data_IF_156463205095
#
_entry.id   IF_156463205095
#
_cell.length_a   1.000
_cell.length_b   1.000
_cell.length_c   1.000
_cell.angle_alpha   90.00
_cell.angle_beta   90.00
_cell.angle_gamma   90.00
#
_symmetry.space_group_name_H-M   'P 1'
#
loop_
_entity.id
_entity.type
_entity.pdbx_description
1 polymer ?
#
# COMPACT_ATOMS: atom_id res chain seq x y z
N UNK A 1 19.75 58.31 -81.30
CA UNK A 1 20.55 58.69 -80.05
C UNK A 1 19.98 57.84 -79.22
N UNK A 2 20.22 57.11 -78.28
CA UNK A 2 19.56 56.11 -77.04
C UNK A 2 18.44 55.50 -77.08
N UNK A 3 18.66 54.22 -77.62
CA UNK A 3 19.60 53.07 -76.44
C UNK A 3 19.80 53.30 -75.24
N UNK A 4 19.26 52.25 -74.15
CA UNK A 4 19.32 52.02 -72.94
C UNK A 4 18.55 52.42 -71.65
N UNK A 5 17.27 52.02 -71.98
CA UNK A 5 16.88 52.53 -70.49
C UNK A 5 15.85 51.31 -71.23
N UNK A 6 16.11 50.08 -70.74
CA UNK A 6 14.65 48.88 -70.05
C UNK A 6 15.71 47.29 -70.27
N UNK A 7 16.81 47.25 -70.00
CA UNK A 7 17.03 46.04 -69.81
C UNK A 7 17.87 46.08 -68.43
N UNK A 8 17.57 47.13 -67.67
CA UNK A 8 17.80 47.16 -66.31
C UNK A 8 16.98 47.00 -65.04
N UNK A 9 15.54 46.61 -65.66
CA UNK A 9 14.11 46.60 -65.15
C UNK A 9 13.79 45.23 -64.34
N UNK A 10 14.27 44.86 -65.77
CA UNK A 10 13.85 43.26 -65.85
C UNK A 10 14.81 42.48 -65.10
N UNK A 11 16.51 42.80 -64.64
CA UNK A 11 17.44 42.28 -64.43
C UNK A 11 17.10 42.94 -62.69
N UNK A 12 16.60 43.78 -62.22
CA UNK A 12 16.56 44.04 -60.70
C UNK A 12 15.31 43.22 -60.15
N UNK A 13 14.04 43.18 -60.44
CA UNK A 13 13.26 42.53 -60.13
C UNK A 13 13.21 41.07 -59.69
N UNK A 14 14.17 39.96 -61.12
CA UNK A 14 14.54 38.86 -60.55
C UNK A 14 15.22 38.79 -59.62
N UNK A 15 16.25 39.33 -59.36
CA UNK A 15 16.96 39.39 -58.39
C UNK A 15 16.14 39.86 -57.11
N UNK A 16 15.78 40.66 -56.89
CA UNK A 16 15.09 40.85 -55.73
C UNK A 16 13.64 40.23 -55.72
N UNK A 17 13.24 38.90 -56.26
CA UNK A 17 12.57 37.85 -56.06
C UNK A 17 13.48 37.09 -55.69
N UNK A 18 14.58 36.28 -56.36
CA UNK A 18 15.31 35.17 -55.69
C UNK A 18 15.67 36.12 -54.37
N UNK A 19 16.17 37.19 -53.68
CA UNK A 19 16.68 37.16 -52.64
C UNK A 19 15.36 37.00 -51.63
N UNK A 20 14.14 37.22 -51.76
CA UNK A 20 12.93 36.80 -51.36
C UNK A 20 12.39 35.33 -51.17
N UNK A 21 13.17 34.63 -52.26
CA UNK A 21 13.23 33.20 -51.93
C UNK A 21 14.06 32.47 -51.34
N UNK A 22 14.68 33.32 -50.93
CA UNK A 22 16.35 32.93 -49.87
C UNK A 22 15.51 33.14 -48.85
N UNK A 23 14.77 33.98 -48.43
CA UNK A 23 14.14 34.24 -46.86
C UNK A 23 12.89 33.75 -46.51
N UNK A 24 12.44 32.66 -47.14
CA UNK A 24 11.72 31.35 -46.88
C UNK A 24 12.26 30.13 -46.24
N UNK A 25 13.56 29.80 -45.69
CA UNK A 25 14.00 28.84 -45.56
C UNK A 25 14.73 29.35 -43.91
N UNK A 26 14.36 28.65 -42.96
CA UNK A 26 14.31 28.45 -41.47
C UNK A 26 14.82 29.64 -40.77
N UNK A 27 13.05 30.34 -40.72
CA UNK A 27 12.71 30.34 -39.07
C UNK A 27 12.57 28.95 -38.42
N UNK A 28 13.12 27.87 -38.67
CA UNK A 28 13.05 27.36 -37.63
C UNK A 28 13.15 27.92 -36.15
N UNK A 29 12.27 28.33 -35.39
CA UNK A 29 12.20 28.55 -33.98
C UNK A 29 13.24 27.75 -33.47
N UNK A 30 14.36 27.94 -32.89
CA UNK A 30 14.97 27.43 -32.21
C UNK A 30 13.98 27.07 -31.04
N UNK A 31 13.04 26.17 -31.00
CA UNK A 31 12.32 25.32 -30.03
C UNK A 31 13.78 24.93 -28.55
N UNK A 32 14.29 25.56 -28.60
CA UNK A 32 15.65 25.03 -27.30
C UNK A 32 14.86 24.50 -26.40
N UNK A 33 15.02 23.29 -26.65
CA UNK A 33 14.74 22.21 -25.03
C UNK A 33 14.81 23.11 -24.14
N UNK A 34 13.82 23.79 -23.67
CA UNK A 34 13.06 24.17 -22.47
C UNK A 34 12.94 23.22 -21.47
N UNK A 35 13.77 22.86 -20.60
CA UNK A 35 13.78 21.74 -19.63
C UNK A 35 12.54 22.67 -18.46
N UNK A 36 10.95 21.71 -18.61
CA UNK A 36 10.16 22.29 -18.19
C UNK A 36 9.81 21.85 -16.80
N UNK A 37 10.93 20.89 -16.03
CA UNK A 37 11.08 20.83 -14.98
C UNK A 37 12.18 21.12 -14.53
N UNK A 38 12.30 22.05 -13.54
CA UNK A 38 12.77 23.01 -12.24
C UNK A 38 14.13 21.86 -12.13
N UNK A 39 15.20 22.00 -11.92
CA UNK A 39 16.16 21.00 -10.77
C UNK A 39 16.80 21.82 -10.04
N UNK A 40 16.47 20.90 -8.69
CA UNK A 40 16.59 21.65 -7.66
C UNK A 40 17.37 20.89 -7.04
N UNK A 41 18.20 21.23 -5.92
CA UNK A 41 19.44 20.67 -4.66
C UNK A 41 19.01 21.60 -4.07
N UNK A 42 20.19 21.00 -3.06
CA UNK A 42 20.75 21.53 -1.38
C UNK A 42 20.34 22.98 -1.22
N UNK A 43 21.06 23.76 -2.46
CA UNK A 43 21.45 24.95 -2.41
C UNK A 43 19.91 25.87 -2.51
N UNK A 44 19.18 25.61 -3.65
CA UNK A 44 18.07 26.45 -3.87
C UNK A 44 16.71 25.89 -3.42
N UNK A 45 16.42 25.03 -2.95
CA UNK A 45 15.58 23.78 -3.00
C UNK A 45 14.42 24.94 -1.88
N UNK A 46 15.18 25.54 -0.42
CA UNK A 46 14.13 25.80 -0.19
C UNK A 46 13.40 27.15 -0.39
N UNK A 47 14.58 27.91 -1.21
CA UNK A 47 13.77 29.12 -1.52
C UNK A 47 12.75 28.93 -2.99
N UNK A 48 13.12 28.19 -3.78
CA UNK A 48 12.42 27.82 -4.67
C UNK A 48 10.86 27.33 -4.90
N UNK A 49 10.63 26.10 -3.01
CA UNK A 49 9.95 25.71 -2.60
C UNK A 49 9.06 26.93 -2.44
N UNK A 50 10.00 27.55 -1.56
CA UNK A 50 8.85 28.41 -0.11
C UNK A 50 8.02 29.35 -1.52
N UNK A 51 8.65 29.38 -2.59
CA UNK A 51 7.86 30.57 -3.66
C UNK A 51 6.74 29.93 -4.66
N UNK A 52 6.10 28.26 -3.93
CA UNK A 52 5.17 28.08 -4.64
C UNK A 52 4.02 27.73 -3.57
N UNK A 53 3.27 27.80 -3.30
CA UNK A 53 1.90 27.24 -2.72
C UNK A 53 1.81 26.03 -3.35
N UNK A 54 2.09 25.48 -4.19
CA UNK A 54 1.86 24.19 -4.85
C UNK A 54 3.24 24.00 -5.74
N UNK A 55 3.84 22.74 -5.45
CA UNK A 55 4.88 22.39 -6.33
C UNK A 55 5.57 20.81 -5.83
N UNK A 56 5.56 19.72 -7.48
CA UNK A 56 6.14 18.72 -7.22
C UNK A 56 7.47 18.47 -7.51
N UNK A 57 8.12 17.41 -6.49
CA UNK A 57 9.52 17.56 -6.52
C UNK A 57 9.61 15.65 -6.90
N UNK A 58 10.50 15.48 -8.33
CA UNK A 58 10.95 13.94 -8.34
C UNK A 58 11.97 13.93 -7.70
N UNK A 59 12.17 13.10 -6.27
CA UNK A 59 13.40 12.55 -6.05
C UNK A 59 14.30 11.25 -6.97
N UNK A 60 15.27 11.60 -7.45
CA UNK A 60 15.55 10.61 -8.30
C UNK A 60 16.99 9.81 -8.04
N UNK A 61 17.71 9.06 -8.99
CA UNK A 61 19.24 9.03 -9.28
C UNK A 61 19.72 8.51 -10.43
N UNK A 62 20.48 8.69 -10.93
CA UNK A 62 20.82 8.85 -12.86
C UNK A 62 21.38 7.85 -12.79
N UNK A 63 21.37 6.52 -12.17
CA UNK A 63 21.78 4.90 -12.56
C UNK A 63 20.20 4.72 -12.40
N UNK A 64 19.23 4.91 -11.92
CA UNK A 64 17.69 4.49 -11.83
C UNK A 64 17.47 4.10 -13.04
N UNK A 65 16.78 2.89 -13.49
CA UNK A 65 15.88 2.94 -15.02
C UNK A 65 14.86 3.12 -14.44
N UNK A 66 14.36 2.89 -13.60
CA UNK A 66 12.71 3.77 -13.58
C UNK A 66 12.82 4.59 -13.70
N UNK A 67 13.28 5.88 -13.11
CA UNK A 67 13.66 7.04 -13.08
C UNK A 67 13.90 8.02 -14.37
N UNK A 68 14.91 7.00 -15.44
CA UNK A 68 15.31 6.72 -17.05
C UNK A 68 13.97 7.24 -17.63
N UNK A 69 13.03 6.07 -17.20
CA UNK A 69 11.62 6.19 -18.14
C UNK A 69 10.36 6.89 -17.73
N UNK A 70 10.71 7.46 -16.56
CA UNK A 70 9.63 8.76 -16.02
C UNK A 70 10.18 10.28 -16.58
N UNK A 71 11.53 10.36 -16.67
CA UNK A 71 11.76 11.73 -17.35
C UNK A 71 10.95 12.54 -18.16
N UNK A 72 10.86 11.14 -19.22
CA UNK A 72 10.27 11.90 -20.70
C UNK A 72 8.82 12.33 -20.46
N UNK A 73 8.18 11.71 -19.86
CA UNK A 73 6.71 11.96 -19.20
C UNK A 73 6.82 12.69 -18.12
N UNK A 74 7.44 13.00 -17.09
CA UNK A 74 7.56 13.85 -16.27
C UNK A 74 7.76 15.56 -17.28
N UNK A 75 8.75 15.45 -17.84
CA UNK A 75 8.93 16.25 -18.77
C UNK A 75 7.42 17.04 -19.83
N UNK A 76 6.63 16.17 -20.47
CA UNK A 76 5.66 16.73 -21.11
C UNK A 76 4.79 16.76 -20.32
N UNK A 77 4.37 16.27 -18.78
CA UNK A 77 3.33 16.54 -17.68
C UNK A 77 4.05 18.18 -17.96
N UNK A 78 4.92 17.96 -17.34
CA UNK A 78 5.89 19.69 -16.50
C UNK A 78 5.31 20.91 -17.95
N UNK A 79 5.30 20.47 -19.07
CA UNK A 79 5.38 21.73 -20.57
C UNK A 79 3.57 21.78 -19.94
N UNK A 80 2.95 20.25 -19.80
CA UNK A 80 1.10 20.30 -20.11
C UNK A 80 0.47 21.87 -18.65
N UNK A 81 1.25 21.36 -17.47
CA UNK A 81 0.68 21.80 -16.28
C UNK A 81 1.68 22.86 -16.16
N UNK A 82 2.29 23.94 -16.96
CA UNK A 82 3.24 25.04 -16.78
C UNK A 82 2.61 25.85 -17.45
N UNK A 83 1.04 25.15 -18.12
CA UNK A 83 -0.34 26.21 -18.81
C UNK A 83 -1.05 26.31 -17.87
N UNK A 84 -1.11 25.69 -16.94
CA UNK A 84 -2.68 25.54 -15.69
C UNK A 84 -2.54 26.61 -15.37
N UNK A 85 -4.21 27.19 -14.94
CA UNK A 85 -3.75 28.35 -13.94
C UNK A 85 -4.84 27.90 -12.56
N UNK A 86 -3.66 27.88 -11.32
CA UNK A 86 -2.36 28.42 -11.55
C UNK A 86 -1.69 27.85 -12.30
N UNK A 87 -0.46 28.00 -12.32
CA UNK A 87 0.69 27.07 -12.96
C UNK A 87 1.04 26.25 -11.87
N UNK A 88 0.90 24.66 -12.58
CA UNK A 88 1.71 23.60 -11.29
C UNK A 88 3.43 23.47 -12.27
N UNK A 89 3.72 23.51 -11.14
CA UNK A 89 5.68 23.32 -11.39
C UNK A 89 6.17 22.51 -10.76
N UNK A 90 6.59 21.49 -11.80
CA UNK A 90 7.42 19.92 -11.56
C UNK A 90 9.04 20.34 -11.49
N UNK A 91 9.06 19.96 -10.50
CA UNK A 91 11.13 19.79 -10.01
C UNK A 91 11.56 18.42 -10.06
N UNK A 92 13.22 18.11 -10.03
CA UNK A 92 13.74 16.84 -10.01
C UNK A 92 14.51 17.37 -8.58
N UNK A 93 15.12 16.72 -8.13
CA UNK A 93 16.44 16.19 -6.85
C UNK A 93 17.05 14.78 -7.00
N UNK A 94 18.48 14.92 -7.14
CA UNK A 94 19.28 13.70 -7.82
C UNK A 94 19.45 13.91 -6.06
N UNK A 95 18.76 12.35 -5.44
CA UNK A 95 18.46 12.53 -4.22
C UNK A 95 19.85 11.42 -3.68
N UNK A 96 20.25 10.55 -5.18
CA UNK A 96 21.69 10.15 -4.60
C UNK A 96 23.23 10.51 -4.70
N UNK A 97 22.68 12.12 -4.76
CA UNK A 97 24.20 12.76 -4.37
C UNK A 97 24.23 13.00 -3.22
N UNK A 98 25.47 12.98 -2.79
CA UNK A 98 25.65 13.50 -1.23
C UNK A 98 25.28 14.97 -0.75
N UNK A 99 25.34 15.88 -0.98
CA UNK A 99 24.99 17.54 -0.82
C UNK A 99 23.85 17.75 -0.90
N UNK A 100 22.63 16.32 -1.65
CA UNK A 100 21.33 16.32 -1.39
C UNK A 100 21.00 15.06 -0.24
N UNK A 101 21.55 14.53 0.76
CA UNK A 101 21.62 13.86 1.43
C UNK A 101 20.46 13.96 2.75
N UNK A 102 20.52 15.29 3.32
CA UNK A 102 19.26 15.99 4.27
C UNK A 102 18.04 16.02 3.64
N UNK A 103 18.22 16.40 2.42
CA UNK A 103 16.66 16.49 1.58
C UNK A 103 16.39 14.81 1.07
N UNK A 104 17.08 13.63 1.04
CA UNK A 104 16.59 12.78 1.08
C UNK A 104 16.44 11.86 2.82
N UNK A 105 16.53 12.68 3.36
CA UNK A 105 16.51 11.77 4.67
C UNK A 105 15.04 12.79 4.94
N UNK A 106 15.17 13.85 4.95
CA UNK A 106 13.69 15.41 5.96
C UNK A 106 12.66 14.83 4.89
N UNK A 107 12.68 13.81 3.84
CA UNK A 107 11.14 13.85 2.94
C UNK A 107 11.09 12.31 2.93
N UNK A 108 12.64 11.55 3.99
CA UNK A 108 12.06 9.88 3.99
C UNK A 108 12.10 9.02 2.76
N UNK A 109 13.02 9.25 1.75
CA UNK A 109 13.15 8.62 0.86
C UNK A 109 14.26 7.32 0.71
N UNK A 110 13.06 6.50 0.36
CA UNK A 110 13.94 4.98 0.83
C UNK A 110 13.91 4.19 -0.46
N UNK A 111 13.70 5.02 -1.74
CA UNK A 111 13.87 4.38 -2.85
C UNK A 111 13.76 5.71 -3.92
N UNK A 112 13.40 4.98 -5.58
CA UNK A 112 13.52 5.90 -7.04
C UNK A 112 12.70 5.21 -8.25
N UNK A 113 12.10 6.32 -8.35
CA UNK A 113 11.79 7.28 -8.41
C UNK A 113 10.47 7.64 -7.11
N UNK A 114 10.73 8.42 -6.20
CA UNK A 114 9.90 9.05 -5.12
C UNK A 114 9.42 10.29 -5.72
N UNK A 115 8.16 10.44 -5.40
CA UNK A 115 7.80 11.86 -6.28
C UNK A 115 6.69 12.48 -4.88
N UNK A 116 7.27 13.55 -4.25
CA UNK A 116 6.21 14.26 -3.33
C UNK A 116 5.36 15.72 -4.12
N UNK A 117 4.37 15.76 -3.57
CA UNK A 117 4.06 17.06 -3.55
C UNK A 117 3.65 18.01 -2.76
N UNK A 118 4.32 19.10 -2.74
CA UNK A 118 4.57 20.03 -1.60
C UNK A 118 3.44 21.16 -1.40
N UNK A 119 3.16 21.39 -0.48
CA UNK A 119 2.10 22.70 -0.18
C UNK A 119 2.47 23.73 0.53
N UNK A 120 1.57 24.92 0.66
CA UNK A 120 2.10 25.67 1.46
C UNK A 120 3.72 26.51 1.45
N UNK A 121 4.32 26.24 0.77
CA UNK A 121 5.86 26.44 0.57
C UNK A 121 6.49 25.44 1.56
N UNK A 122 6.28 24.31 0.74
CA UNK A 122 6.50 23.11 1.39
C UNK A 122 6.28 22.88 3.29
N UNK A 123 5.98 22.99 3.72
CA UNK A 123 5.28 23.50 4.85
C UNK A 123 4.24 21.55 5.10
N UNK A 124 3.61 21.59 4.11
CA UNK A 124 3.50 20.12 4.01
C UNK A 124 3.70 19.39 2.74
N UNK A 125 4.05 17.84 2.97
CA UNK A 125 4.62 16.86 2.27
C UNK A 125 3.54 15.96 1.85
N UNK A 126 2.99 15.43 0.56
CA UNK A 126 2.58 14.19 0.42
C UNK A 126 3.15 13.45 -0.92
N UNK A 127 2.78 11.96 -0.29
CA UNK A 127 3.58 11.41 -1.49
C UNK A 127 2.29 11.37 -2.65
N UNK A 128 3.19 11.00 -4.02
CA UNK A 128 2.29 10.93 -5.31
C UNK A 128 2.00 9.43 -5.18
N UNK A 129 0.77 9.22 -5.51
CA UNK A 129 0.30 7.82 -5.65
C UNK A 129 -0.23 7.89 -7.11
N UNK A 130 0.04 8.61 -8.12
CA UNK A 130 -0.88 8.42 -9.49
C UNK A 130 -0.16 7.44 -10.32
N UNK A 131 -0.46 7.69 -11.72
CA UNK A 131 0.41 7.03 -12.67
C UNK A 131 1.40 7.44 -13.13
N UNK A 132 2.06 7.37 -13.91
CA UNK A 132 3.61 7.46 -14.53
C UNK A 132 3.92 8.43 -15.71
N UNK A 133 2.49 8.14 -16.16
CA UNK A 133 2.23 8.33 -17.54
C UNK A 133 2.58 9.71 -17.62
N UNK A 134 2.48 10.37 -18.81
CA UNK A 134 2.30 11.95 -18.88
C UNK A 134 0.49 12.78 -18.51
N UNK A 135 -0.11 12.02 -19.53
CA UNK A 135 -1.96 12.15 -18.91
C UNK A 135 -2.06 12.27 -17.53
N UNK A 136 -1.99 10.96 -17.16
CA UNK A 136 -2.31 10.27 -15.66
C UNK A 136 -1.35 11.50 -14.57
N UNK A 137 -0.48 11.38 -15.07
CA UNK A 137 0.24 12.36 -13.88
C UNK A 137 -0.53 13.78 -14.17
N UNK A 138 -0.97 14.75 -15.43
CA UNK A 138 -1.60 15.81 -15.70
C UNK A 138 -3.09 15.75 -14.91
N UNK A 139 -3.89 14.75 -15.27
CA UNK A 139 -5.04 14.22 -14.78
C UNK A 139 -4.97 14.41 -13.32
N UNK A 140 -3.89 13.67 -12.74
CA UNK A 140 -3.80 13.62 -10.95
C UNK A 140 -3.39 15.25 -10.48
N UNK A 141 -2.50 15.91 -11.14
CA UNK A 141 -1.94 17.17 -10.43
C UNK A 141 -2.92 18.43 -10.67
N UNK A 142 -3.88 18.41 -11.75
CA UNK A 142 -4.59 19.26 -11.89
C UNK A 142 -6.03 18.97 -10.92
N UNK A 143 -6.18 17.50 -10.63
CA UNK A 143 -7.14 17.50 -9.39
C UNK A 143 -6.47 17.99 -8.32
N UNK A 144 -5.24 17.66 -7.80
CA UNK A 144 -4.41 18.06 -6.36
C UNK A 144 -4.54 19.78 -6.57
N UNK A 145 -4.14 19.98 -7.98
CA UNK A 145 -3.91 21.41 -7.45
C UNK A 145 -5.40 22.30 -7.07
N UNK A 146 -6.58 21.63 -7.47
CA UNK A 146 -7.22 22.43 -7.17
C UNK A 146 -8.20 22.26 -5.56
N UNK A 147 -9.17 22.99 -4.78
CA UNK A 147 -9.68 22.93 -3.85
C UNK A 147 -9.39 21.47 -3.42
N UNK A 148 -9.34 21.45 -1.86
CA UNK A 148 -9.15 19.94 -1.17
C UNK A 148 -10.64 19.47 -1.18
N UNK A 149 -11.87 20.42 -1.04
CA UNK A 149 -13.32 20.22 -1.30
C UNK A 149 -14.19 20.81 -2.24
N UNK A 150 -14.49 20.69 -3.31
CA UNK A 150 -15.29 21.11 -4.31
C UNK A 150 -16.96 21.18 -3.94
N UNK A 151 -17.22 22.50 -4.07
CA UNK A 151 -18.75 22.99 -3.60
C UNK A 151 -20.08 22.67 -4.29
N UNK A 152 -21.08 21.85 -4.17
CA UNK A 152 -21.87 20.82 -5.17
C UNK A 152 -23.09 21.72 -4.35
N UNK A 153 -23.13 22.23 -5.65
CA UNK A 153 -24.71 23.36 -6.17
C UNK A 153 -25.81 22.58 -6.58
N UNK A 154 -25.09 21.79 -7.34
CA UNK A 154 -26.66 20.86 -8.39
C UNK A 154 -26.65 19.69 -8.52
N UNK A 155 -26.99 19.19 -9.31
CA UNK A 155 -27.35 17.70 -10.12
C UNK A 155 -26.34 17.42 -10.69
N UNK A 156 -25.61 18.12 -11.15
CA UNK A 156 -24.38 17.72 -12.29
C UNK A 156 -23.32 18.01 -12.23
N UNK A 157 -23.15 18.44 -10.70
CA UNK A 157 -22.31 18.43 -9.91
C UNK A 157 -21.97 17.06 -9.37
N UNK A 158 -23.05 16.84 -8.98
CA UNK A 158 -23.19 15.38 -8.25
C UNK A 158 -22.43 14.58 -9.49
N UNK A 159 -23.34 14.30 -10.00
CA UNK A 159 -22.88 13.29 -11.29
C UNK A 159 -21.18 13.41 -11.97
N UNK A 160 -20.53 14.63 -11.58
CA UNK A 160 -19.37 14.93 -12.30
C UNK A 160 -18.32 14.83 -11.35
N UNK A 161 -18.81 15.05 -9.82
CA UNK A 161 -17.76 14.98 -8.68
C UNK A 161 -17.67 13.80 -8.33
N UNK A 162 -18.91 12.75 -7.90
CA UNK A 162 -19.53 11.94 -6.93
C UNK A 162 -19.01 10.89 -8.21
N UNK A 163 -18.25 9.64 -7.70
CA UNK A 163 -17.97 8.61 -8.31
C UNK A 163 -18.49 7.53 -7.24
N UNK A 164 -19.41 6.82 -7.49
CA UNK A 164 -20.05 5.75 -6.56
C UNK A 164 -19.53 4.61 -6.47
N UNK A 165 -18.57 4.27 -7.49
CA UNK A 165 -17.57 3.34 -7.60
C UNK A 165 -16.51 3.56 -5.91
N UNK A 166 -16.32 4.82 -5.32
CA UNK A 166 -15.19 4.93 -4.91
C UNK A 166 -15.36 5.74 -3.41
N UNK A 167 -15.17 5.82 -2.93
CA UNK A 167 -15.51 6.38 -0.94
C UNK A 167 -14.95 7.98 -1.68
N UNK A 168 -16.20 8.63 -1.38
CA UNK A 168 -16.42 10.67 -1.34
C UNK A 168 -16.97 10.83 0.35
N UNK A 169 -16.23 11.64 0.49
CA UNK A 169 -16.39 12.45 1.90
C UNK A 169 -17.10 13.52 1.67
N UNK A 170 -18.62 13.37 1.94
CA UNK A 170 -19.46 15.09 2.05
C UNK A 170 -19.65 15.93 2.36
N UNK A 171 -19.03 17.36 3.36
CA UNK A 171 -19.11 18.06 4.70
C UNK A 171 -20.55 18.80 3.78
N UNK A 172 -22.09 18.45 4.41
CA UNK A 172 -23.40 19.49 4.88
C UNK A 172 -23.44 20.12 6.01
N UNK A 173 -22.73 21.52 5.20
CA UNK A 173 -23.12 23.02 6.25
C UNK A 173 -24.51 24.01 6.07
N UNK A 174 -24.81 24.51 6.49
CA UNK A 174 -25.80 25.69 6.64
C UNK A 174 -24.93 26.52 6.28
N UNK A 175 -23.75 27.00 6.47
CA UNK A 175 -22.98 28.38 5.84
C UNK A 175 -21.32 27.47 5.81
N UNK A 176 -20.78 28.36 4.38
CA UNK A 176 -19.47 27.25 4.45
C UNK A 176 -18.52 28.60 5.11
N UNK A 177 -19.04 28.83 6.60
CA UNK A 177 -17.89 29.44 7.49
C UNK A 177 -18.45 28.93 8.51
N UNK A 178 -17.28 29.13 9.43
CA UNK A 178 -17.45 28.45 11.16
C UNK A 178 -16.63 27.72 11.31
N UNK A 179 -16.30 27.20 12.62
CA UNK A 179 -15.34 26.24 13.05
C UNK A 179 -15.38 24.74 12.65
N UNK A 180 -16.92 24.68 12.29
CA UNK A 180 -17.03 22.74 11.99
C UNK A 180 -16.23 23.09 10.55
N UNK A 181 -16.80 24.09 9.60
CA UNK A 181 -16.28 23.98 8.35
C UNK A 181 -14.86 24.54 8.15
N UNK A 182 -14.22 25.47 8.89
CA UNK A 182 -12.95 25.36 8.92
C UNK A 182 -11.67 23.87 9.47
N UNK A 183 -12.66 23.21 9.86
CA UNK A 183 -12.51 21.96 10.76
C UNK A 183 -12.03 20.82 9.95
N UNK A 184 -13.47 20.77 8.85
CA UNK A 184 -13.56 20.23 7.65
C UNK A 184 -12.55 20.41 6.68
N UNK A 185 -12.27 21.53 6.28
CA UNK A 185 -11.46 22.06 4.89
C UNK A 185 -10.08 21.30 5.68
N UNK A 186 -9.23 21.92 6.69
CA UNK A 186 -8.21 21.31 7.37
C UNK A 186 -8.04 19.27 7.50
N UNK A 187 -8.90 18.92 7.53
CA UNK A 187 -9.32 17.98 7.38
C UNK A 187 -9.23 17.04 5.71
N UNK A 188 -9.91 17.88 4.69
CA UNK A 188 -10.17 17.65 3.47
C UNK A 188 -8.44 18.08 3.13
N UNK A 189 -8.25 18.93 3.72
CA UNK A 189 -6.69 19.23 2.79
C UNK A 189 -5.39 18.18 3.35
N UNK A 190 -5.82 17.25 4.87
CA UNK A 190 -4.78 16.53 5.56
C UNK A 190 -5.15 15.26 4.43
N UNK A 191 -6.24 14.85 4.04
CA UNK A 191 -6.87 13.43 3.75
C UNK A 191 -6.95 13.72 1.98
N UNK A 192 -6.91 14.16 1.17
CA UNK A 192 -7.32 14.61 0.08
C UNK A 192 -6.42 13.46 -1.06
N UNK A 193 -5.17 12.95 -0.59
CA UNK A 193 -4.31 12.08 -1.43
C UNK A 193 -5.38 10.80 -1.28
N UNK A 194 -5.98 10.69 -0.53
CA UNK A 194 -6.70 9.09 -0.08
C UNK A 194 -8.27 9.20 -0.28
N UNK A 195 -8.67 10.09 -0.27
CA UNK A 195 -10.52 10.69 -0.33
C UNK A 195 -10.50 11.68 -1.44
N UNK A 196 -11.54 11.59 -1.61
CA UNK A 196 -12.55 12.91 -2.77
C UNK A 196 -13.20 13.31 -1.62
N UNK A 197 -13.08 14.77 -1.92
CA UNK A 197 -14.06 15.59 -0.75
C UNK A 197 -14.99 16.48 -1.50
N UNK A 198 -16.09 16.84 -0.88
CA UNK A 198 -16.91 18.09 -1.56
C UNK A 198 -17.97 18.10 -0.08
N UNK A 199 -18.42 19.54 -0.53
CA UNK A 199 -19.50 20.01 0.36
C UNK A 199 -20.92 21.08 -0.38
N UNK A 200 -21.52 20.93 0.56
CA UNK A 200 -23.06 21.20 -0.31
C UNK A 200 -23.80 22.07 1.14
N UNK A 201 -24.78 23.02 0.75
CA UNK A 201 -25.95 23.50 1.68
C UNK A 201 -26.91 22.58 1.92
N UNK A 202 -27.25 21.43 0.74
CA UNK A 202 -28.44 20.86 0.80
C UNK A 202 -28.00 19.54 0.21
N UNK A 203 -28.63 18.71 1.27
CA UNK A 203 -28.13 17.24 1.43
C UNK A 203 -28.98 16.61 0.34
N UNK A 204 -30.03 17.15 0.16
CA UNK A 204 -31.03 16.20 -1.06
C UNK A 204 -30.70 16.08 -2.50
N UNK A 205 -29.53 17.03 -2.56
CA UNK A 205 -28.61 16.53 -3.54
C UNK A 205 -27.98 15.34 -3.76
N UNK A 206 -27.76 15.35 -2.43
CA UNK A 206 -26.42 13.80 -2.72
C UNK A 206 -27.33 12.41 -2.67
N UNK A 207 -26.73 11.40 -3.12
CA UNK A 207 -26.65 10.37 -3.37
C UNK A 207 -27.26 9.69 -1.84
N UNK A 208 -28.40 8.43 -1.66
CA UNK A 208 -29.40 7.95 -0.91
C UNK A 208 -30.06 9.38 -0.13
N UNK A 209 -29.94 10.46 -0.05
CA UNK A 209 -31.02 11.59 -0.33
C UNK A 209 -30.89 11.72 1.71
N UNK A 210 -31.81 12.53 1.62
CA UNK A 210 -32.37 12.44 3.27
C UNK A 210 -32.51 13.89 3.56
N UNK A 211 -33.04 14.68 4.54
CA UNK A 211 -32.94 15.69 5.53
C UNK A 211 -31.55 15.55 6.68
N UNK A 212 -30.74 16.34 6.84
CA UNK A 212 -29.58 15.80 8.08
C UNK A 212 -29.76 17.38 9.08
N UNK A 213 -29.40 16.68 10.50
CA UNK A 213 -29.57 18.24 11.14
C UNK A 213 -28.53 18.70 11.33
N UNK A 214 -28.59 20.22 11.16
CA UNK A 214 -26.67 20.82 11.37
C UNK A 214 -25.75 20.58 10.65
N UNK A 215 -24.60 20.93 10.95
CA UNK A 215 -23.51 20.34 10.19
C UNK A 215 -23.35 19.03 10.48
N UNK A 216 -23.18 18.28 9.38
CA UNK A 216 -22.91 16.75 9.22
C UNK A 216 -21.31 16.71 8.20
N UNK A 217 -20.43 15.53 8.28
CA UNK A 217 -20.59 14.59 7.42
C UNK A 217 -21.12 13.56 6.66
N UNK A 218 -21.09 13.63 5.56
CA UNK A 218 -21.94 11.87 4.92
C UNK A 218 -20.04 11.26 4.14
N UNK A 219 -19.99 10.50 4.61
CA UNK A 219 -19.29 9.14 3.92
C UNK A 219 -19.93 8.48 3.06
N UNK A 220 -19.90 8.15 1.43
CA UNK A 220 -20.15 7.82 0.67
C UNK A 220 -19.03 6.82 0.29
N UNK A 221 -19.62 5.37 -0.16
CA UNK A 221 -19.04 4.31 -0.14
C UNK A 221 -19.78 3.03 -1.25
N UNK A 222 -18.78 2.27 -1.83
CA UNK A 222 -19.26 1.62 -2.58
C UNK A 222 -20.35 0.10 -2.02
N UNK A 223 -20.32 -0.08 -0.82
CA UNK A 223 -20.17 -1.01 -0.16
C UNK A 223 -20.89 -0.93 1.37
N UNK A 224 -21.61 -1.91 1.91
CA UNK A 224 -21.72 -2.28 2.85
C UNK A 224 -23.14 -1.55 3.39
N UNK A 225 -23.57 -0.31 4.34
CA UNK A 225 -24.41 0.25 4.24
C UNK A 225 -24.53 1.96 3.15
N UNK A 226 -23.64 2.01 1.94
CA UNK A 226 -23.33 3.04 1.11
C UNK A 226 -22.77 4.39 1.72
N UNK A 227 -23.54 4.95 2.92
CA UNK A 227 -23.03 5.80 3.08
C UNK A 227 -23.24 5.76 5.35
N UNK A 228 -22.30 7.02 5.36
CA UNK A 228 -22.52 6.92 7.00
C UNK A 228 -22.55 8.38 7.01
N UNK A 229 -23.42 8.95 8.18
CA UNK A 229 -23.56 10.20 8.54
C UNK A 229 -22.80 10.35 9.99
N UNK A 230 -21.80 11.50 10.20
CA UNK A 230 -21.43 11.87 11.44
C UNK A 230 -21.43 13.22 11.88
N UNK A 231 -21.03 13.54 13.09
CA UNK A 231 -21.40 15.00 13.63
C UNK A 231 -20.75 15.46 14.54
N UNK A 232 -19.62 14.52 15.25
CA UNK A 232 -18.51 15.05 15.79
C UNK A 232 -17.70 15.41 14.98
N UNK A 233 -17.22 17.16 14.95
CA UNK A 233 -16.55 17.57 14.48
C UNK A 233 -14.87 18.02 15.22
N UNK A 234 -14.38 17.17 16.17
CA UNK A 234 -13.17 16.73 16.46
C UNK A 234 -12.27 16.74 15.47
N UNK A 235 -11.43 17.19 14.92
CA UNK A 235 -10.59 16.65 13.63
C UNK A 235 -9.48 15.47 13.68
N UNK A 236 -9.29 15.01 15.11
CA UNK A 236 -9.22 13.41 15.38
C UNK A 236 -10.03 12.27 15.21
N UNK A 237 -11.42 13.36 15.68
CA UNK A 237 -12.43 12.57 16.08
C UNK A 237 -13.04 12.03 14.56
N UNK A 238 -13.10 12.82 13.24
CA UNK A 238 -13.25 12.93 11.61
C UNK A 238 -12.73 11.87 11.09
N UNK A 239 -11.29 12.12 11.64
CA UNK A 239 -10.50 11.51 10.73
C UNK A 239 -10.53 9.89 10.81
N UNK A 240 -10.55 9.69 12.61
CA UNK A 240 -10.66 8.24 13.06
C UNK A 240 -11.87 7.64 12.02
N UNK A 241 -13.59 8.49 11.95
CA UNK A 241 -14.41 7.81 11.40
C UNK A 241 -13.79 7.74 10.35
N UNK A 242 -13.48 8.05 9.49
CA UNK A 242 -13.33 8.13 8.07
C UNK A 242 -12.23 6.99 7.49
N UNK A 243 -11.27 6.92 8.70
CA UNK A 243 -10.31 6.05 8.24
C UNK A 243 -11.88 4.79 8.56
N UNK A 244 -11.93 4.43 10.07
CA UNK A 244 -13.17 3.49 10.02
C UNK A 244 -14.21 2.88 9.06
N UNK A 245 -14.67 4.07 8.57
CA UNK A 245 -15.90 3.73 7.90
C UNK A 245 -15.48 3.72 6.59
N UNK A 246 -14.34 3.59 5.58
CA UNK A 246 -13.78 3.22 4.56
C UNK A 246 -13.23 1.81 4.99
N UNK A 247 -13.05 0.94 5.55
CA UNK A 247 -12.99 -0.15 5.13
C UNK A 247 -14.39 -0.93 5.18
N UNK A 248 -14.23 -2.06 4.17
CA UNK A 248 -15.39 -3.17 3.72
C UNK A 248 -15.45 -3.79 5.18
N UNK A 249 -16.67 -4.33 5.55
CA UNK A 249 -16.98 -5.53 6.67
C UNK A 249 -16.11 -6.75 6.50
N UNK A 250 -16.05 -6.90 5.58
CA UNK A 250 -14.91 -7.92 4.43
C UNK A 250 -14.58 -7.16 3.22
N UNK A 251 -13.06 -6.55 3.44
CA UNK A 251 -12.35 -6.72 2.34
C UNK A 251 -12.46 -7.68 1.25
N UNK A 252 -12.48 -7.49 0.02
CA UNK A 252 -12.10 -8.80 -1.07
C UNK A 252 -11.10 -8.59 -1.96
N UNK A 253 -10.27 -9.74 -1.99
CA UNK A 253 -9.48 -9.42 -3.14
C UNK A 253 -9.33 -10.57 -4.20
N UNK A 254 -9.40 -9.78 -5.15
CA UNK A 254 -9.83 -10.69 -6.38
C UNK A 254 -9.10 -10.42 -7.78
N UNK A 255 -9.37 -10.99 -8.70
CA UNK A 255 -8.92 -10.10 -10.03
C UNK A 255 -9.28 -8.51 -10.00
N UNK A 256 -10.68 -8.23 -10.05
CA UNK A 256 -11.59 -6.83 -10.32
C UNK A 256 -10.65 -5.60 -9.53
N UNK A 257 -9.95 -4.87 -10.59
CA UNK A 257 -8.81 -3.70 -10.07
C UNK A 257 -9.94 -2.67 -9.03
N UNK A 258 -11.21 -2.62 -9.35
CA UNK A 258 -12.00 -2.10 -8.21
C UNK A 258 -12.01 -2.04 -7.04
N UNK A 259 -11.71 -3.45 -6.47
CA UNK A 259 -11.73 -4.20 -5.15
C UNK A 259 -10.33 -4.17 -4.60
N UNK A 260 -9.38 -3.68 -5.44
CA UNK A 260 -7.57 -3.49 -4.96
C UNK A 260 -7.31 -2.41 -3.74
N UNK A 261 -7.70 -1.40 -4.02
CA UNK A 261 -7.74 0.23 -2.60
C UNK A 261 -8.42 -0.34 -1.65
N UNK A 262 -9.10 -0.84 -1.03
CA UNK A 262 -9.12 -1.47 -0.21
C UNK A 262 -8.18 -2.48 0.76
N UNK A 263 -7.57 -3.14 -0.01
CA UNK A 263 -6.64 -4.06 -0.08
C UNK A 263 -5.77 -3.65 0.82
N UNK A 264 -4.96 -1.98 0.56
CA UNK A 264 -3.60 -1.87 1.49
C UNK A 264 -4.45 -1.00 2.37
N UNK A 265 -5.70 -0.36 2.53
CA UNK A 265 -6.07 0.22 3.69
C UNK A 265 -6.39 -1.09 4.85
N UNK A 266 -6.69 -2.29 4.33
CA UNK A 266 -7.31 -3.55 5.48
C UNK A 266 -5.57 -3.56 6.30
N UNK A 267 -4.70 -3.84 5.31
CA UNK A 267 -3.21 -4.15 5.76
C UNK A 267 -2.66 -3.08 6.95
N UNK A 268 -3.35 -1.66 6.53
CA UNK A 268 -3.00 -0.49 7.11
C UNK A 268 -3.26 -0.51 8.43
N UNK A 269 -4.81 -1.07 8.83
CA UNK A 269 -5.14 -1.17 9.96
C UNK A 269 -3.98 -1.93 10.90
N UNK A 270 -4.24 -1.59 12.50
CA UNK A 270 -3.78 -1.81 13.75
C UNK A 270 -4.13 -3.64 13.86
N UNK A 271 -5.56 -3.64 13.47
CA UNK A 271 -6.17 -4.77 13.51
C UNK A 271 -5.51 -6.02 13.40
N UNK A 272 -6.03 -7.42 14.11
CA UNK A 272 -5.31 -8.77 13.47
C UNK A 272 -6.39 -9.20 12.53
N UNK A 273 -5.57 -9.42 10.85
CA UNK A 273 -6.07 -9.76 10.22
C UNK A 273 -6.87 -11.10 10.07
N UNK A 274 -7.86 -11.49 9.54
CA UNK A 274 -8.62 -12.45 9.10
C UNK A 274 -8.32 -12.66 8.01
N UNK A 275 -8.41 -13.73 7.18
CA UNK A 275 -7.96 -13.99 5.79
C UNK A 275 -8.97 -15.20 5.36
N UNK A 276 -9.79 -15.13 4.43
CA UNK A 276 -10.34 -16.42 4.10
C UNK A 276 -10.08 -16.66 2.56
N UNK A 277 -9.22 -17.79 2.05
CA UNK A 277 -9.25 -17.57 0.75
C UNK A 277 -10.14 -18.91 0.04
N UNK A 278 -10.55 -18.40 -0.78
CA UNK A 278 -11.26 -19.96 -1.55
C UNK A 278 -11.25 -19.79 -2.83
N UNK A 279 -11.33 -20.69 -4.06
CA UNK A 279 -11.71 -20.66 -5.05
C UNK A 279 -12.77 -19.82 -5.49
N UNK A 280 -12.92 -18.12 -6.52
CA UNK A 280 -14.25 -18.05 -6.43
C UNK A 280 -15.21 -19.01 -7.71
N UNK A 281 -14.30 -19.44 -8.48
CA UNK A 281 -15.27 -20.90 -9.39
C UNK A 281 -16.77 -21.66 -8.80
N UNK A 282 -16.35 -22.09 -7.68
CA UNK A 282 -16.59 -23.07 -6.45
C UNK A 282 -18.14 -23.05 -6.40
N UNK A 283 -18.80 -23.85 -6.41
CA UNK A 283 -20.07 -23.72 -6.31
C UNK A 283 -20.78 -23.18 -4.63
N UNK A 284 -20.07 -23.85 -3.79
CA UNK A 284 -20.28 -23.41 -2.54
C UNK A 284 -19.58 -21.69 -2.08
N UNK A 285 -19.01 -21.07 -2.66
CA UNK A 285 -18.98 -19.59 -2.44
C UNK A 285 -19.75 -18.64 -1.69
N UNK A 286 -21.20 -18.92 -2.22
CA UNK A 286 -22.47 -17.96 -1.56
C UNK A 286 -22.59 -18.31 -0.13
N UNK A 287 -22.14 -19.40 0.22
CA UNK A 287 -22.53 -20.23 1.54
C UNK A 287 -21.42 -19.70 2.32
N UNK A 288 -19.97 -19.88 2.03
CA UNK A 288 -19.03 -19.18 2.84
C UNK A 288 -18.86 -17.80 2.91
N UNK A 289 -19.12 -17.12 1.94
CA UNK A 289 -19.37 -15.41 1.91
C UNK A 289 -20.28 -14.75 3.05
N UNK A 290 -21.30 -15.57 2.70
CA UNK A 290 -22.62 -15.01 3.37
C UNK A 290 -22.16 -15.42 4.89
N UNK A 291 -21.57 -16.34 5.33
CA UNK A 291 -21.43 -17.09 6.68
C UNK A 291 -19.93 -16.40 7.25
N UNK A 292 -19.16 -15.89 6.49
CA UNK A 292 -17.91 -15.11 6.97
C UNK A 292 -18.70 -13.78 7.20
N UNK A 293 -19.16 -13.10 6.10
CA UNK A 293 -20.21 -11.95 6.47
C UNK A 293 -20.24 -11.52 7.86
N UNK A 294 -21.78 -12.97 7.52
CA UNK A 294 -22.45 -12.64 9.15
C UNK A 294 -21.03 -12.71 10.47
N UNK A 295 -20.14 -13.51 10.52
CA UNK A 295 -19.20 -13.80 10.85
C UNK A 295 -18.25 -12.09 11.40
N UNK A 296 -17.83 -11.47 10.06
CA UNK A 296 -17.42 -9.94 10.50
C UNK A 296 -17.58 -9.17 10.77
N UNK A 297 -19.68 -9.26 10.59
CA UNK A 297 -20.52 -8.15 11.02
C UNK A 297 -20.18 -8.39 12.99
N UNK A 298 -20.50 -9.47 13.24
CA UNK A 298 -20.83 -10.24 14.69
C UNK A 298 -19.40 -9.75 15.36
N UNK A 299 -17.93 -8.96 14.66
CA UNK A 299 -16.95 -8.82 15.27
C UNK A 299 -16.50 -7.41 14.92
N UNK A 300 -17.15 -6.98 13.91
CA UNK A 300 -17.34 -5.58 13.92
C UNK A 300 -16.77 -4.30 14.83
N UNK A 301 -15.26 -3.65 14.93
CA UNK A 301 -15.00 -2.83 16.37
C UNK A 301 -14.38 -4.16 17.03
N UNK A 302 -14.19 -4.92 17.33
CA UNK A 302 -13.67 -6.17 18.01
C UNK A 302 -12.41 -6.12 17.98
N UNK A 303 -11.36 -5.12 17.25
CA UNK A 303 -10.01 -5.39 16.93
C UNK A 303 -9.03 -6.21 15.67
N UNK A 304 -10.45 -7.20 15.16
CA UNK A 304 -10.14 -7.94 13.64
C UNK A 304 -11.21 -7.70 12.78
N UNK A 305 -9.97 -7.44 11.23
CA UNK A 305 -10.67 -7.38 10.01
C UNK A 305 -10.33 -8.14 9.36
N UNK A 306 -11.44 -8.27 8.80
CA UNK A 306 -12.12 -9.66 7.52
C UNK A 306 -11.64 -8.85 6.18
N UNK A 307 -10.90 -10.71 5.62
CA UNK A 307 -10.70 -10.21 3.90
C UNK A 307 -11.15 -11.48 3.73
N UNK A 308 -11.68 -11.70 2.37
CA UNK A 308 -11.99 -12.70 1.54
C UNK A 308 -11.39 -12.56 0.06
N UNK A 309 -10.19 -13.46 0.29
CA UNK A 309 -9.48 -13.64 -1.19
C UNK A 309 -9.92 -14.79 -2.16
N UNK A 310 -9.37 -14.66 -3.11
CA UNK A 310 -9.57 -15.74 -4.80
C UNK A 310 -8.60 -16.17 -4.71
N UNK A 311 -8.05 -17.83 -4.71
CA UNK A 311 -7.10 -18.24 -4.59
C UNK A 311 -6.40 -18.20 -5.67
N UNK A 312 -7.14 -18.07 -6.92
CA UNK A 312 -6.42 -17.68 -8.25
C UNK A 312 -5.40 -16.12 -8.10
N UNK A 313 -6.50 -15.53 -7.75
CA UNK A 313 -5.73 -13.61 -7.45
C UNK A 313 -4.17 -13.60 -6.27
N UNK A 314 -4.31 -14.78 -5.60
CA UNK A 314 -3.59 -15.00 -4.20
C UNK A 314 -2.25 -15.65 -4.41
N UNK A 315 -2.22 -16.08 -5.12
CA UNK A 315 -0.71 -17.23 -6.06
C UNK A 315 0.78 -16.79 -4.83
N UNK A 316 0.86 -15.89 -4.86
CA UNK A 316 1.97 -14.72 -3.69
C UNK A 316 1.97 -15.11 -2.23
N UNK A 317 0.48 -14.38 -1.99
CA UNK A 317 -0.03 -15.19 -0.95
C UNK A 317 0.41 -16.61 -0.37
N UNK A 318 0.38 -17.42 -0.90
CA UNK A 318 0.00 -19.07 -1.03
C UNK A 318 1.72 -19.27 -1.18
N UNK A 319 2.37 -19.00 -1.67
CA UNK A 319 3.69 -18.87 -1.89
C UNK A 319 4.37 -18.25 -1.15
N UNK A 320 4.25 -17.31 -0.36
CA UNK A 320 4.67 -16.72 1.15
C UNK A 320 4.75 -17.46 2.08
N UNK A 321 3.29 -18.18 2.12
CA UNK A 321 3.02 -19.11 3.88
C UNK A 321 3.40 -20.60 3.18
N UNK A 322 3.86 -20.87 2.41
CA UNK A 322 3.71 -22.20 2.04
C UNK A 322 2.52 -22.88 1.90
N UNK A 323 1.75 -22.14 1.72
CA UNK A 323 0.26 -22.74 1.59
C UNK A 323 -0.26 -23.83 0.23
N UNK A 324 -1.18 -24.31 0.30
CA UNK A 324 -1.25 -24.90 -1.52
C UNK A 324 -2.73 -25.15 -1.62
N UNK A 325 -2.94 -24.86 -3.06
CA UNK A 325 -4.43 -24.52 -3.61
C UNK A 325 -5.63 -25.50 -3.20
N UNK A 326 -4.93 -26.50 -3.29
CA UNK A 326 -5.76 -27.78 -2.36
C UNK A 326 -6.07 -28.00 -1.01
N UNK A 327 -5.40 -26.24 -0.31
CA UNK A 327 -5.92 -26.85 0.86
C UNK A 327 -6.85 -25.86 1.26
N UNK A 328 -7.32 -24.65 0.26
CA UNK A 328 -8.49 -24.34 0.05
C UNK A 328 -9.87 -25.12 0.29
N UNK A 329 -11.15 -24.57 0.64
CA UNK A 329 -11.08 -23.63 1.82
C UNK A 329 -10.56 -22.86 2.70
N UNK A 330 -9.61 -22.11 3.15
CA UNK A 330 -8.70 -22.03 4.28
C UNK A 330 -8.71 -20.77 4.40
N UNK A 331 -8.48 -20.40 5.75
CA UNK A 331 -8.78 -19.36 7.15
C UNK A 331 -7.31 -18.93 7.69
N UNK A 332 -6.83 -18.07 7.64
CA UNK A 332 -5.67 -17.83 8.70
C UNK A 332 -5.82 -16.32 9.07
N UNK A 333 -5.34 -16.27 10.34
CA UNK A 333 -5.29 -15.08 11.14
C UNK A 333 -4.08 -14.26 11.18
N UNK A 334 -3.58 -13.61 11.00
CA UNK A 334 -2.48 -12.61 11.54
C UNK A 334 -2.10 -11.73 12.69
N UNK A 335 -2.02 -11.45 13.72
CA UNK A 335 -1.77 -10.88 14.53
C UNK A 335 -0.62 -9.68 14.01
N UNK A 336 -0.30 -8.83 14.67
CA UNK A 336 0.61 -7.50 14.45
C UNK A 336 2.27 -7.88 15.36
N UNK A 337 2.03 -9.04 16.27
CA UNK A 337 2.78 -9.55 16.55
C UNK A 337 3.70 -10.51 16.00
N UNK A 338 2.93 -10.80 14.54
CA UNK A 338 3.62 -12.04 13.63
C UNK A 338 3.37 -13.40 14.20
N UNK A 339 2.39 -13.18 14.74
CA UNK A 339 1.46 -15.07 15.74
C UNK A 339 0.81 -15.49 14.45
N UNK A 340 0.62 -16.02 13.95
CA UNK A 340 -0.51 -16.89 12.77
C UNK A 340 -1.06 -17.80 13.25
N UNK A 341 -2.27 -18.00 12.82
CA UNK A 341 -3.24 -19.25 13.19
C UNK A 341 -3.58 -19.71 11.71
N UNK A 342 -4.30 -20.85 10.98
CA UNK A 342 -3.98 -21.44 9.99
C UNK A 342 -5.45 -22.71 10.21
N UNK A 343 -5.91 -22.67 9.50
CA UNK A 343 -6.57 -23.93 9.24
C UNK A 343 -7.54 -24.12 8.00
N UNK A 344 -6.72 -25.25 7.66
CA UNK A 344 -7.21 -25.90 5.62
C UNK A 344 -8.53 -26.70 5.92
N UNK A 345 -9.01 -26.58 4.59
CA UNK A 345 -9.68 -27.81 3.95
C UNK A 345 -11.23 -27.46 5.17
N UNK A 346 -11.65 -25.65 5.56
CA UNK A 346 -12.73 -25.36 6.01
C UNK A 346 -14.00 -25.55 5.06
N UNK A 347 -15.27 -26.08 6.47
CA UNK A 347 -16.32 -25.94 5.70
C UNK A 347 -16.73 -24.70 6.43
N UNK A 348 -17.89 -24.27 5.72
CA UNK A 348 -18.65 -22.94 6.97
C UNK A 348 -19.27 -22.79 8.02
N UNK A 349 -19.89 -23.75 8.26
CA UNK A 349 -20.12 -24.07 9.78
C UNK A 349 -19.06 -24.03 10.58
N UNK A 350 -17.65 -24.05 10.12
CA UNK A 350 -16.05 -23.98 11.06
C UNK A 350 -16.10 -22.67 11.26
N UNK A 351 -16.89 -21.95 10.65
CA UNK A 351 -15.74 -20.04 10.44
C UNK A 351 -16.15 -20.08 11.78
N UNK A 352 -17.13 -19.64 12.20
CA UNK A 352 -17.72 -19.32 13.64
C UNK A 352 -17.24 -19.60 14.97
N UNK A 353 -17.23 -21.21 14.93
CA UNK A 353 -16.50 -21.56 15.77
C UNK A 353 -14.69 -21.33 16.03
N UNK A 354 -13.95 -21.63 15.03
CA UNK A 354 -12.57 -21.62 15.01
C UNK A 354 -12.48 -19.94 15.22
N UNK A 355 -13.17 -19.16 15.19
CA UNK A 355 -12.66 -17.26 15.30
C UNK A 355 -13.58 -17.02 16.70
N UNK A 356 -14.11 -17.82 17.21
CA UNK A 356 -14.62 -17.74 18.59
C UNK A 356 -13.52 -18.67 19.57
N UNK A 357 -12.79 -19.68 19.25
CA UNK A 357 -11.72 -20.37 19.48
C UNK A 357 -10.09 -19.06 19.89
N UNK A 358 -10.36 -18.38 18.33
CA UNK A 358 -8.97 -17.33 18.37
C UNK A 358 -9.41 -16.51 19.17
N UNK A 359 -10.62 -15.64 19.40
CA UNK A 359 -10.97 -14.67 20.50
C UNK A 359 -10.73 -15.23 21.85
N UNK A 360 -10.79 -16.17 22.14
CA UNK A 360 -10.68 -16.82 23.43
C UNK A 360 -9.42 -17.09 23.96
N UNK A 361 -8.37 -17.11 22.74
CA UNK A 361 -7.26 -17.31 23.10
C UNK A 361 -7.22 -18.67 22.83
N UNK A 362 -7.68 -19.76 22.71
CA UNK A 362 -7.45 -20.82 22.97
C UNK A 362 -7.15 -21.67 21.29
N UNK A 363 -6.64 -21.12 20.59
CA UNK A 363 -5.78 -21.77 19.28
C UNK A 363 -4.54 -21.40 19.55
N UNK A 364 -3.45 -22.76 18.98
CA UNK A 364 -2.04 -22.75 19.09
C UNK A 364 -1.97 -22.15 17.94
N UNK A 365 -0.81 -21.07 18.01
CA UNK A 365 -0.02 -20.62 16.82
C UNK A 365 0.28 -21.52 15.76
N UNK A 366 0.34 -21.27 14.32
CA UNK A 366 0.81 -21.73 13.29
C UNK A 366 1.98 -21.88 13.25
N UNK A 367 2.85 -22.95 13.19
CA UNK A 367 4.36 -22.74 12.78
C UNK A 367 4.63 -23.69 11.47
N UNK A 368 5.56 -22.55 10.64
CA UNK A 368 5.78 -23.80 9.12
C UNK A 368 6.53 -24.70 10.00
N UNK A 369 6.15 -26.30 9.55
CA UNK A 369 7.00 -27.09 9.38
C UNK A 369 7.24 -27.41 8.07
N UNK A 370 8.24 -27.72 7.60
CA UNK A 370 8.05 -28.53 6.18
C UNK A 370 8.08 -30.16 6.72
N UNK A 371 7.65 -30.53 5.58
CA UNK A 371 7.65 -32.31 5.55
C UNK A 371 9.06 -32.40 5.58
N UNK A 372 9.17 -33.51 7.45
CA UNK A 372 10.98 -33.45 7.55
C UNK A 372 11.86 -33.30 5.88
N UNK A 373 12.70 -32.73 5.91
CA UNK A 373 13.56 -32.78 5.08
C UNK A 373 14.37 -33.75 4.56
N UNK A 374 14.79 -34.57 3.47
CA UNK A 374 15.82 -34.94 3.29
C UNK A 374 16.78 -34.41 3.33
N UNK A 375 17.05 -32.72 3.64
CA UNK A 375 18.28 -32.11 3.74
C UNK A 375 18.02 -31.03 4.91
N UNK A 376 18.72 -30.56 5.52
CA UNK A 376 19.26 -30.03 7.08
C UNK A 376 18.91 -28.71 7.03
N UNK A 377 19.10 -28.18 5.83
CA UNK A 377 19.43 -26.82 5.07
C UNK A 377 18.13 -25.98 5.39
N UNK A 378 16.85 -26.85 5.17
CA UNK A 378 15.91 -26.21 4.74
C UNK A 378 15.01 -25.56 6.00
N UNK A 379 15.11 -25.73 6.76
CA UNK A 379 14.35 -25.43 8.35
C UNK A 379 14.83 -24.14 9.54
N UNK A 380 14.20 -23.37 9.48
CA UNK A 380 14.36 -22.38 10.58
C UNK A 380 14.54 -23.19 11.84
N UNK A 381 15.62 -22.11 12.35
CA UNK A 381 16.09 -22.64 13.45
C UNK A 381 15.98 -21.57 14.46
N UNK A 382 14.88 -22.03 16.04
CA UNK A 382 15.54 -21.28 17.00
C UNK A 382 16.72 -20.63 17.76
N UNK A 383 16.79 -18.96 16.33
CA UNK A 383 18.42 -18.75 17.07
C UNK A 383 18.72 -18.46 18.50
N UNK A 384 17.60 -18.24 19.50
CA UNK A 384 18.10 -18.15 20.63
C UNK A 384 18.37 -19.50 21.26
N UNK A 385 18.18 -20.35 20.75
CA UNK A 385 18.62 -21.89 20.91
C UNK A 385 19.71 -22.74 20.63
N UNK A 386 20.25 -22.31 19.36
CA UNK A 386 21.36 -22.59 18.43
C UNK A 386 21.72 -21.50 17.53
N UNK A 387 23.15 -21.82 17.77
CA UNK A 387 24.02 -21.18 16.72
C UNK A 387 24.85 -21.45 15.77
N UNK A 388 23.92 -21.74 14.66
CA UNK A 388 24.87 -22.15 13.36
C UNK A 388 25.89 -21.76 12.65
N UNK A 389 26.92 -21.39 12.70
CA UNK A 389 27.99 -20.80 11.68
C UNK A 389 28.57 -21.60 10.41
N UNK A 390 28.13 -23.17 10.67
CA UNK A 390 28.34 -23.44 9.38
C UNK A 390 28.58 -25.08 9.28
N UNK A 391 28.55 -25.64 8.10
CA UNK A 391 27.63 -27.25 8.34
C UNK A 391 29.09 -27.92 7.85
N UNK A 392 28.76 -29.38 8.70
CA UNK A 392 28.02 -29.38 9.78
C UNK A 392 28.16 -28.83 11.06
N UNK A 393 26.64 -28.73 11.60
CA UNK A 393 26.65 -28.14 12.85
C UNK A 393 26.66 -28.88 13.91
N UNK A 394 26.94 -29.79 15.06
CA UNK A 394 26.21 -30.57 15.93
C UNK A 394 25.76 -30.10 17.25
N UNK A 395 24.80 -30.51 18.00
CA UNK A 395 24.15 -30.31 19.25
C UNK A 395 23.88 -31.84 19.97
N UNK A 396 24.16 -31.92 20.56
CA UNK A 396 23.30 -33.00 22.24
C UNK A 396 22.91 -32.17 23.07
N UNK A 397 21.40 -32.90 23.05
CA UNK A 397 20.57 -32.92 24.04
C UNK A 397 20.88 -33.37 24.72
N UNK A 398 20.56 -33.71 26.16
CA UNK A 398 20.55 -34.70 27.43
C UNK A 398 18.50 -34.82 27.46
N UNK A 399 18.34 -36.03 27.86
CA UNK A 399 17.30 -36.21 28.56
C UNK A 399 16.81 -35.49 29.45
N UNK A 400 17.53 -34.96 30.58
CA UNK A 400 17.29 -33.78 31.15
C UNK A 400 16.75 -31.95 30.41
N UNK A 401 17.03 -32.50 29.40
CA UNK A 401 17.25 -31.25 28.41
C UNK A 401 18.52 -30.32 28.22
N UNK A 402 19.41 -31.21 28.78
CA UNK A 402 20.81 -29.96 28.56
C UNK A 402 21.07 -30.32 27.38
N UNK A 403 21.40 -28.66 26.79
CA UNK A 403 21.97 -28.33 25.53
C UNK A 403 23.56 -27.84 25.37
N UNK A 404 24.38 -29.18 24.59
CA UNK A 404 25.44 -28.65 24.33
C UNK A 404 25.93 -28.86 22.81
N UNK A 405 26.94 -27.69 22.73
CA UNK A 405 27.29 -27.64 21.50
C UNK A 405 28.60 -28.57 20.71
N UNK A 406 28.49 -29.81 19.95
CA UNK A 406 29.72 -30.76 20.11
C UNK A 406 30.74 -29.77 19.24
N UNK A 407 32.64 -29.41 19.94
CA UNK A 407 33.28 -29.19 18.65
C UNK A 407 33.66 -30.42 18.70
N UNK A 408 33.69 -31.16 19.13
CA UNK A 408 34.77 -32.35 18.94
C UNK A 408 35.25 -32.89 17.67
N UNK A 409 35.99 -34.74 17.56
CA UNK A 409 36.83 -34.90 16.40
C UNK A 409 35.59 -35.55 15.61
N UNK A 410 35.31 -35.62 14.27
CA UNK A 410 33.89 -36.59 13.80
C UNK A 410 34.36 -37.85 13.49
N UNK A 411 35.21 -38.88 14.11
CA UNK A 411 35.15 -39.91 14.86
C UNK A 411 34.32 -40.59 15.38
N UNK A 412 33.89 -41.89 15.05
CA UNK A 412 32.75 -42.62 15.59
C UNK A 412 33.20 -42.84 17.35
N UNK A 413 34.74 -42.34 17.79
CA UNK A 413 35.31 -42.80 18.41
C UNK A 413 34.78 -41.45 20.09
N UNK A 414 35.53 -40.62 18.96
CA UNK A 414 34.97 -39.22 19.73
C UNK A 414 33.91 -38.83 20.00
N UNK A 415 32.86 -39.30 19.02
CA UNK A 415 31.14 -39.22 19.36
C UNK A 415 30.69 -39.95 20.40
N UNK A 416 30.94 -40.94 20.55
CA UNK A 416 30.77 -41.80 21.73
C UNK A 416 31.39 -41.45 23.13
N UNK A 417 32.16 -41.02 22.59
CA UNK A 417 33.31 -40.85 24.16
C UNK A 417 32.34 -39.46 24.57
N UNK A 418 32.37 -38.37 23.59
CA UNK A 418 31.34 -37.80 24.10
C UNK A 418 29.94 -37.41 24.81
N UNK A 419 29.08 -38.65 23.93
CA UNK A 419 27.96 -38.67 24.55
C UNK A 419 27.70 -39.58 25.75
N UNK A 420 28.72 -40.24 26.01
CA UNK A 420 29.27 -41.05 27.36
C UNK A 420 29.47 -40.32 28.12
N UNK A 421 30.16 -39.62 28.31
CA UNK A 421 30.49 -38.32 28.97
C UNK A 421 29.12 -37.24 29.51
N UNK A 422 28.29 -37.13 28.65
CA UNK A 422 27.39 -35.83 28.53
C UNK A 422 25.96 -36.34 29.00
N UNK A 423 25.61 -37.89 28.48
CA UNK A 423 24.51 -38.42 29.08
C UNK A 423 24.20 -38.52 30.22
N UNK A 424 22.77 -38.45 30.07
CA UNK A 424 21.83 -38.86 32.15
C UNK A 424 22.59 -39.92 32.82
N UNK A 425 23.20 -40.36 33.98
CA UNK A 425 23.55 -41.39 34.20
C UNK A 425 22.00 -41.83 34.87
N UNK A 426 22.08 -43.02 34.48
CA UNK A 426 20.66 -43.62 34.83
C UNK A 426 21.03 -43.76 36.32
N UNK A 427 20.28 -43.66 37.43
CA UNK A 427 19.88 -44.29 38.82
C UNK A 427 19.05 -45.82 38.57
N UNK A 428 19.85 -46.83 38.42
CA UNK A 428 19.24 -48.15 38.38
C UNK A 428 18.35 -48.50 39.42
N UNK A 429 17.16 -48.97 39.02
CA UNK A 429 16.05 -49.49 40.37
C UNK A 429 16.50 -50.95 40.40
N UNK A 430 16.81 -51.29 41.94
CA UNK A 430 16.64 -52.69 42.85
C UNK A 430 15.93 -54.27 41.80
N UNK A 431 16.61 -55.50 42.50
CA UNK A 431 16.33 -56.43 41.39
C UNK A 431 14.71 -56.68 42.53
N UNK A 432 13.80 -56.66 41.99
CA UNK A 432 12.61 -57.31 42.38
C UNK A 432 12.46 -59.08 42.76
N UNK A 433 12.54 -59.63 43.85
CA UNK A 433 12.52 -61.05 43.83
C UNK A 433 11.60 -61.64 43.54
N UNK A 434 11.24 -62.29 42.96
CA UNK A 434 10.33 -63.63 41.82
C UNK A 434 9.82 -64.30 43.15
N UNK A 435 8.81 -64.11 43.68
CA UNK A 435 7.92 -65.76 44.24
C UNK A 435 7.53 -66.51 43.87
N UNK A 436 7.62 -67.71 44.24
CA UNK A 436 7.31 -68.89 43.15
C UNK A 436 5.89 -69.26 42.97
N UNK A 437 5.47 -69.80 41.98
CA UNK A 437 5.18 -69.93 41.20
C UNK A 437 4.33 -71.85 41.82
N UNK A 438 3.25 -71.98 42.31
CA UNK A 438 2.43 -73.39 42.93
C UNK A 438 2.50 -74.30 41.69
N UNK A 439 2.78 -75.60 41.59
CA UNK A 439 1.60 -76.83 41.00
C UNK A 439 1.82 -77.86 42.02
N UNK A 440 0.44 -78.25 42.55
CA UNK A 440 -0.10 -79.16 42.42
C UNK A 440 0.12 -80.38 43.03
N UNK A 441 -0.14 -80.98 44.06
CA UNK A 441 -0.61 -82.73 44.09
C UNK A 441 0.49 -83.49 44.84
N UNK A 442 0.16 -83.49 46.13
CA UNK A 442 -0.47 -85.34 46.51
C UNK A 442 -0.02 -85.06 48.32
#
# INVERSE_FOLDING_TARGET
>A
MASRVCVGFLVLVSSILLLLLLLSVSVYADEGEHEHVLTLDHSNFSDTVTKHDFIVVEFYAPWCGHCKKLAPEYEKAALVLSRHDPPVILAKVDASDEPNRELAKKFEIQGFPTIKILRNGGKSAQEYNGPREADGIVAYLKKQAGPASAEIKSAEDVSSLIDETRIFVVGVFPKFSGEEFEKFKVLAEKLRSDYDFGHTSNAKLLPHGGSVNGPTIRLLKPFDELFIDFQDFDVDALEKFIVEASVPIVTVYDKDPSNHPFVNTFFNTPNAKAMLFLNFSEEHLDAFKSKYKDVATAYKGKGISFLLGDSEASQNVFQYFGLKEDQTPLIFIQKKSGQKYLKTNLKPGHIATWLKEYMDGSLKPFVRSEPIPDDATANDLPTEAFDVQGFPTIYFRSASGNLLKYDGGRTKEDIIEFIQNNRDKSTQPSPVESSPVKKDEL
#
